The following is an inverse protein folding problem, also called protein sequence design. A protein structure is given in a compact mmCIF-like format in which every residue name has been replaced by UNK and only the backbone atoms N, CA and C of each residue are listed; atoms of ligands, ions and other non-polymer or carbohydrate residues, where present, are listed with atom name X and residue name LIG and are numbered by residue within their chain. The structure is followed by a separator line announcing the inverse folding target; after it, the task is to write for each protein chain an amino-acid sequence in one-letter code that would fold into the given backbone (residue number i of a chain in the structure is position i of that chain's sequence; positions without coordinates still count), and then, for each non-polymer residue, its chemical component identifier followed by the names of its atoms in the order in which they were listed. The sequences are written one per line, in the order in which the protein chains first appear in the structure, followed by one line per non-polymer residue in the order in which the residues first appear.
data_IF_533887357257
#
_entry.id   IF_533887357257
#
_cell.length_a   1.000
_cell.length_b   1.000
_cell.length_c   1.000
_cell.angle_alpha   90.00
_cell.angle_beta   90.00
_cell.angle_gamma   90.00
#
_symmetry.space_group_name_H-M   'P 1'
#
loop_
_entity.id
_entity.type
_entity.pdbx_description
1 polymer ?
#
# COMPACT_ATOMS: atom_id res chain seq x y z
N UNK A 1 5.84 1.34 -40.06
CA UNK A 1 4.17 1.11 -39.88
C UNK A 1 4.33 1.85 -38.55
N UNK A 2 3.60 2.80 -38.65
CA UNK A 2 2.90 2.81 -37.11
C UNK A 2 1.68 1.38 -36.64
N UNK A 3 1.78 1.29 -35.82
CA UNK A 3 0.84 -0.20 -34.88
C UNK A 3 -0.51 0.67 -34.99
N UNK A 4 -1.07 -0.66 -34.87
CA UNK A 4 -2.77 0.07 -34.51
C UNK A 4 -3.22 0.55 -33.36
N UNK A 5 -4.05 1.64 -33.78
CA UNK A 5 -4.47 2.17 -32.17
C UNK A 5 -4.96 1.16 -31.11
N UNK A 6 -4.26 1.58 -30.10
CA UNK A 6 -4.45 0.88 -28.97
C UNK A 6 -5.80 1.44 -28.12
N UNK A 7 -6.66 0.39 -28.27
CA UNK A 7 -7.71 0.74 -27.45
C UNK A 7 -8.20 1.22 -25.86
N UNK A 8 -7.08 0.42 -25.41
CA UNK A 8 -6.59 0.42 -23.84
C UNK A 8 -5.71 1.31 -23.60
N UNK A 9 -5.24 1.73 -22.47
CA UNK A 9 -4.09 2.30 -21.80
C UNK A 9 -4.26 1.97 -20.29
N UNK A 10 -2.89 1.21 -20.17
CA UNK A 10 -3.41 0.80 -17.81
C UNK A 10 -1.85 1.75 -17.95
N UNK A 11 -2.17 1.75 -16.83
CA UNK A 11 -1.50 2.58 -15.48
C UNK A 11 -1.43 1.90 -13.96
N UNK A 12 -0.21 2.20 -13.39
CA UNK A 12 -0.20 1.91 -12.24
C UNK A 12 0.95 2.79 -11.45
N UNK A 13 0.77 3.05 -10.01
CA UNK A 13 1.27 3.45 -9.18
C UNK A 13 1.70 2.44 -8.14
N UNK A 14 2.67 2.24 -7.78
CA UNK A 14 3.06 1.64 -6.22
C UNK A 14 3.91 2.08 -5.51
N UNK A 15 5.16 2.27 -4.84
CA UNK A 15 6.07 2.50 -4.00
C UNK A 15 6.39 3.95 -4.98
N UNK A 16 6.57 5.52 -4.11
CA UNK A 16 6.87 6.56 -4.55
C UNK A 16 7.83 6.67 -3.24
N UNK A 17 9.85 6.26 -3.21
CA UNK A 17 10.09 6.62 -2.44
C UNK A 17 9.93 5.91 -1.14
N UNK A 18 9.50 6.35 -0.41
CA UNK A 18 9.29 5.31 1.42
C UNK A 18 7.40 5.03 1.22
N UNK A 19 7.20 5.70 0.15
CA UNK A 19 5.73 5.43 0.71
C UNK A 19 4.68 4.34 -0.31
N UNK A 20 4.77 3.33 0.19
CA UNK A 20 4.22 2.22 -0.33
C UNK A 20 2.70 2.69 -0.94
N UNK A 21 2.57 1.98 -1.87
CA UNK A 21 1.39 1.91 -2.52
C UNK A 21 0.53 0.92 -3.64
N UNK A 22 -0.59 0.62 -3.89
CA UNK A 22 -1.22 -0.01 -4.93
C UNK A 22 -2.47 0.57 -5.61
N UNK A 23 -2.05 1.18 -6.25
CA UNK A 23 -3.20 1.32 -7.87
C UNK A 23 -2.81 1.02 -8.68
N UNK A 24 -3.75 0.67 -9.62
CA UNK A 24 -4.52 0.14 -11.25
C UNK A 24 -5.51 1.20 -11.91
N UNK A 25 -5.06 1.46 -13.33
CA UNK A 25 -5.93 2.01 -13.79
C UNK A 25 -6.23 1.59 -15.16
N UNK A 26 -7.19 1.81 -16.09
CA UNK A 26 -7.20 1.36 -17.42
C UNK A 26 -8.25 1.99 -17.69
N UNK A 27 -7.42 3.16 -18.94
CA UNK A 27 -8.41 4.37 -19.70
C UNK A 27 -8.51 3.75 -21.10
N UNK A 28 -10.03 4.17 -21.68
CA UNK A 28 -9.97 3.64 -22.80
C UNK A 28 -10.06 5.38 -23.40
N UNK A 29 -10.95 5.92 -24.75
CA UNK A 29 -10.86 7.30 -25.50
C UNK A 29 -11.81 7.79 -24.79
N UNK A 30 -12.65 7.47 -23.64
CA UNK A 30 -13.61 8.55 -22.66
C UNK A 30 -13.23 8.23 -21.42
N UNK A 31 -13.25 7.20 -20.52
CA UNK A 31 -13.28 6.57 -19.47
C UNK A 31 -12.38 6.42 -18.84
N UNK A 32 -12.08 6.95 -17.83
CA UNK A 32 -10.52 5.98 -16.74
C UNK A 32 -11.34 5.46 -15.76
N UNK A 33 -10.75 4.40 -15.35
CA UNK A 33 -10.90 3.62 -13.68
C UNK A 33 -9.94 3.68 -13.46
N UNK A 34 -9.94 4.02 -12.10
CA UNK A 34 -8.75 3.53 -10.64
C UNK A 34 -9.31 2.35 -10.03
N UNK A 35 -8.54 1.46 -9.90
CA UNK A 35 -8.63 0.57 -8.47
C UNK A 35 -7.42 0.92 -7.71
N UNK A 36 -7.90 1.33 -6.40
CA UNK A 36 -6.96 1.66 -5.55
C UNK A 36 -7.32 0.16 -4.36
N UNK A 37 -6.49 -1.01 -4.38
CA UNK A 37 -5.93 -1.73 -3.16
C UNK A 37 -5.64 -1.18 -1.95
N UNK A 38 -5.23 -0.36 -1.78
CA UNK A 38 -4.88 0.58 -0.52
C UNK A 38 -5.64 1.57 -0.30
N UNK A 39 -7.03 1.91 -0.28
CA UNK A 39 -7.69 2.63 0.02
C UNK A 39 -7.70 3.36 1.32
N UNK A 40 -7.19 2.70 2.56
CA UNK A 40 -6.60 3.13 3.39
C UNK A 40 -5.47 4.20 3.34
N UNK A 41 -5.26 4.62 2.44
CA UNK A 41 -4.10 5.50 2.25
C UNK A 41 -4.79 6.92 1.53
N UNK A 42 -3.95 8.00 2.11
CA UNK A 42 -4.08 8.79 0.97
C UNK A 42 -3.39 9.36 -0.37
N UNK A 43 -3.60 10.02 -1.16
CA UNK A 43 -2.79 10.36 -2.37
C UNK A 43 -1.58 11.20 -2.26
N UNK A 44 -2.00 12.01 -1.03
CA UNK A 44 -0.52 12.91 -0.16
C UNK A 44 -0.46 12.10 1.05
N UNK A 45 0.11 10.61 0.47
CA UNK A 45 0.92 10.43 1.96
C UNK A 45 2.37 11.32 2.06
N UNK A 46 2.29 10.97 3.41
CA UNK A 46 3.66 11.72 4.13
C UNK A 46 4.63 10.88 2.97
N UNK A 47 5.80 11.66 2.73
CA UNK A 47 6.81 11.12 1.97
C UNK A 47 8.24 12.78 1.99
N UNK A 48 9.04 11.94 2.31
CA UNK A 48 10.44 12.87 2.44
C UNK A 48 10.71 13.56 1.59
N UNK A 49 10.62 13.45 0.48
CA UNK A 49 11.03 14.59 -0.57
C UNK A 49 10.15 15.73 -0.79
N UNK A 50 8.82 15.11 -1.06
CA UNK A 50 7.96 16.09 -1.64
C UNK A 50 6.99 17.00 -1.02
N UNK A 51 7.08 16.12 0.57
CA UNK A 51 6.91 17.12 1.83
C UNK A 51 7.72 18.65 2.13
N UNK A 52 8.98 18.28 1.29
CA UNK A 52 10.05 19.36 1.29
C UNK A 52 8.95 20.65 0.44
N UNK A 53 8.67 19.88 -0.28
CA UNK A 53 8.41 21.48 -1.71
C UNK A 53 7.60 22.32 -1.02
N UNK A 54 7.26 23.40 -1.96
CA UNK A 54 7.03 24.44 -1.47
C UNK A 54 5.27 24.47 -1.38
N UNK A 55 5.38 24.15 -2.64
CA UNK A 55 3.69 23.63 -3.19
C UNK A 55 3.37 22.55 -2.27
N UNK A 56 3.72 21.88 -1.68
CA UNK A 56 3.11 20.57 -0.60
C UNK A 56 2.84 21.05 0.82
N UNK A 57 3.53 22.02 0.91
CA UNK A 57 3.89 22.79 2.06
C UNK A 57 2.72 23.85 2.17
N UNK A 58 2.47 24.64 1.11
CA UNK A 58 1.59 25.27 1.12
C UNK A 58 -0.07 24.91 1.02
N UNK A 59 0.20 23.64 0.28
CA UNK A 59 -1.05 22.38 -0.13
C UNK A 59 -1.62 22.20 1.35
N UNK A 60 -0.92 21.64 2.54
CA UNK A 60 -1.31 21.66 3.32
C UNK A 60 -1.55 22.22 4.42
N UNK A 61 -0.83 23.84 4.61
CA UNK A 61 -1.43 25.10 5.61
C UNK A 61 -2.58 24.94 4.82
N UNK A 62 -2.83 25.54 3.75
CA UNK A 62 -3.99 26.21 3.64
C UNK A 62 -5.34 25.06 3.44
N UNK A 63 -4.81 23.93 3.68
CA UNK A 63 -6.34 22.57 4.03
C UNK A 63 -6.30 22.56 5.54
N UNK A 64 -5.18 23.25 6.14
CA UNK A 64 -5.39 23.18 7.54
C UNK A 64 -6.08 24.48 7.90
N UNK A 65 -5.92 25.38 7.80
CA UNK A 65 -7.12 26.75 7.81
C UNK A 65 -8.42 26.50 6.99
N UNK A 66 -8.29 25.45 6.48
CA UNK A 66 -9.83 25.42 5.58
C UNK A 66 -10.02 26.10 4.46
N UNK A 67 -8.77 26.90 4.09
CA UNK A 67 -9.21 27.70 2.44
C UNK A 67 -8.86 26.92 1.21
N UNK A 68 -9.14 25.29 1.59
CA UNK A 68 -9.29 24.57 -0.19
C UNK A 68 -10.55 24.33 -0.34
N UNK A 69 -10.83 24.10 -1.57
CA UNK A 69 -12.11 23.68 -1.97
C UNK A 69 -12.29 22.01 -2.13
N UNK A 70 -13.08 21.84 -2.01
CA UNK A 70 -13.67 20.17 -2.16
C UNK A 70 -12.62 19.18 -3.13
N UNK A 71 -12.33 20.04 -4.69
CA UNK A 71 -11.27 19.47 -5.52
C UNK A 71 -9.37 18.54 -5.38
N UNK A 72 -9.44 20.15 -4.53
CA UNK A 72 -8.05 19.54 -3.72
C UNK A 72 -7.66 18.73 -2.86
N UNK A 73 -8.97 18.89 -2.08
CA UNK A 73 -8.93 18.11 -0.80
C UNK A 73 -8.88 16.54 -1.06
N UNK A 74 -9.46 16.41 -2.79
CA UNK A 74 -9.83 14.82 -2.58
C UNK A 74 -8.04 14.37 -2.73
N UNK A 75 -7.20 14.84 -3.34
CA UNK A 75 -5.78 14.61 -3.00
C UNK A 75 -5.28 14.31 -1.83
N UNK A 76 -5.98 15.53 -0.91
CA UNK A 76 -5.50 15.54 0.52
C UNK A 76 -6.46 14.45 1.57
N UNK A 77 -7.31 13.76 1.09
CA UNK A 77 -8.44 12.66 1.61
C UNK A 77 -7.36 11.93 2.49
N UNK A 78 -7.77 11.80 4.18
CA UNK A 78 -7.17 10.75 4.60
C UNK A 78 -6.83 9.73 3.89
N UNK A 79 -8.19 9.17 3.35
CA UNK A 79 -8.82 8.25 2.64
C UNK A 79 -9.03 7.99 0.71
N UNK A 80 -9.02 7.14 0.45
CA UNK A 80 -9.34 6.76 -1.23
C UNK A 80 -10.70 5.84 -1.30
N UNK A 81 -11.43 6.09 -2.29
CA UNK A 81 -12.21 5.09 -2.98
C UNK A 81 -11.73 4.30 -3.25
N UNK A 82 -12.42 2.98 -3.08
CA UNK A 82 -11.46 1.58 -3.67
C UNK A 82 -11.36 1.44 -4.35
N UNK A 83 -12.89 2.26 -5.64
CA UNK A 83 -13.05 2.08 -6.87
C UNK A 83 -13.52 3.98 -7.57
N UNK A 84 -12.71 4.15 -8.71
CA UNK A 84 -12.63 5.73 -8.80
C UNK A 84 -13.26 5.65 -10.51
N UNK A 85 -14.23 6.08 -11.30
CA UNK A 85 -14.39 6.03 -12.50
C UNK A 85 -14.71 7.55 -13.21
N UNK A 86 -14.15 8.13 -13.87
CA UNK A 86 -13.90 9.64 -14.72
C UNK A 86 -14.53 9.06 -16.38
N UNK A 87 -14.86 10.50 -16.40
CA UNK A 87 -15.20 10.72 -17.62
C UNK A 87 -14.36 12.02 -18.22
N UNK A 88 -13.62 11.37 -18.81
CA UNK A 88 -11.93 12.42 -19.21
C UNK A 88 -12.53 13.22 -20.33
N UNK A 89 -13.82 13.11 -20.91
CA UNK A 89 -14.16 13.96 -22.28
C UNK A 89 -15.23 15.19 -21.72
N UNK A 90 -16.15 14.70 -20.42
CA UNK A 90 -16.99 15.60 -20.12
C UNK A 90 -16.63 16.47 -18.82
N UNK A 91 -15.57 15.75 -17.87
CA UNK A 91 -15.01 16.50 -17.07
C UNK A 91 -13.06 15.85 -16.63
N UNK A 92 -12.39 16.85 -17.65
CA UNK A 92 -10.80 16.92 -17.97
C UNK A 92 -10.61 16.81 -16.88
N UNK A 93 -10.66 17.25 -15.57
CA UNK A 93 -10.38 17.74 -14.75
C UNK A 93 -9.86 16.14 -13.54
N UNK A 94 -10.81 15.30 -13.88
CA UNK A 94 -11.02 14.15 -13.10
C UNK A 94 -11.53 14.78 -11.11
N UNK A 95 -12.41 15.41 -11.34
CA UNK A 95 -13.20 15.65 -10.22
C UNK A 95 -14.21 15.05 -9.31
N UNK A 96 -14.75 14.50 -10.60
CA UNK A 96 -16.71 13.96 -10.16
C UNK A 96 -16.12 12.06 -10.69
N UNK A 97 -15.76 11.35 -9.36
CA UNK A 97 -15.77 10.24 -9.53
C UNK A 97 -17.03 9.58 -9.60
N UNK A 98 -17.68 8.74 -10.80
CA UNK A 98 -18.58 8.26 -11.14
C UNK A 98 -18.70 6.86 -10.66
N UNK A 99 -17.75 6.12 -9.80
CA UNK A 99 -17.96 4.78 -9.74
C UNK A 99 -18.87 4.45 -8.61
N UNK A 100 -19.74 5.21 -8.22
CA UNK A 100 -20.71 5.08 -6.76
C UNK A 100 -22.34 5.27 -7.31
N UNK A 101 -22.20 6.21 -8.77
CA UNK A 101 -23.31 6.30 -9.55
C UNK A 101 -23.62 4.90 -10.30
N UNK A 102 -25.51 4.33 -10.08
CA UNK A 102 -26.27 3.53 -10.76
C UNK A 102 -25.90 3.44 -12.38
N UNK A 103 -26.04 4.35 -12.80
CA UNK A 103 -26.43 4.94 -14.20
C UNK A 103 -24.63 4.53 -15.24
N UNK A 104 -23.93 4.46 -14.49
CA UNK A 104 -22.42 4.42 -14.93
C UNK A 104 -21.71 3.23 -14.56
N UNK A 105 -22.60 2.02 -13.95
CA UNK A 105 -22.20 0.27 -13.47
C UNK A 105 -21.65 0.10 -14.33
N UNK A 106 -22.48 0.11 -16.15
CA UNK A 106 -21.77 -1.21 -16.84
C UNK A 106 -20.49 -0.34 -17.55
N UNK A 107 -20.20 0.95 -17.45
CA UNK A 107 -19.19 1.05 -17.68
C UNK A 107 -18.09 0.69 -17.01
N UNK A 108 -18.43 0.62 -15.87
CA UNK A 108 -17.59 0.55 -14.00
C UNK A 108 -17.26 -1.22 -14.60
N UNK A 109 -17.98 -1.84 -14.79
CA UNK A 109 -18.13 -3.16 -14.87
C UNK A 109 -17.23 -3.97 -16.09
N UNK A 110 -17.32 -3.32 -17.23
CA UNK A 110 -16.74 -3.45 -18.39
C UNK A 110 -15.21 -2.95 -18.01
N UNK A 111 -14.70 -1.65 -17.67
CA UNK A 111 -13.55 -1.27 -17.22
C UNK A 111 -12.64 -2.02 -16.24
N UNK A 112 -13.36 -3.01 -15.05
CA UNK A 112 -13.04 -3.41 -14.19
C UNK A 112 -12.55 -4.61 -14.19
N UNK A 113 -13.33 -5.32 -15.25
CA UNK A 113 -13.24 -7.16 -15.88
C UNK A 113 -12.07 -6.46 -16.81
N UNK A 114 -12.02 -5.53 -17.89
CA UNK A 114 -10.78 -5.47 -18.74
C UNK A 114 -9.22 -5.08 -17.93
N UNK A 115 -9.44 -4.26 -17.11
CA UNK A 115 -7.93 -4.22 -15.67
C UNK A 115 -7.79 -5.22 -14.69
N UNK A 116 -8.69 -5.98 -14.28
CA UNK A 116 -8.44 -7.45 -13.86
C UNK A 116 -8.06 -8.65 -14.83
N UNK A 117 -8.53 -8.29 -16.18
CA UNK A 117 -7.92 -9.41 -17.26
C UNK A 117 -6.69 -9.15 -17.34
N UNK A 118 -6.26 -8.31 -17.76
CA UNK A 118 -5.08 -7.57 -17.88
C UNK A 118 -4.02 -7.83 -16.79
N UNK A 119 -4.19 -7.52 -15.28
CA UNK A 119 -3.51 -7.73 -14.63
C UNK A 119 -3.20 -9.19 -14.32
N UNK A 120 -3.86 -10.34 -14.51
CA UNK A 120 -4.00 -11.56 -14.45
C UNK A 120 -3.15 -11.88 -16.21
N UNK A 121 -3.21 -11.41 -17.04
CA UNK A 121 -2.22 -11.74 -17.95
C UNK A 121 -0.91 -11.68 -17.82
N UNK A 122 -0.62 -9.72 -17.84
CA UNK A 122 0.58 -9.61 -17.34
C UNK A 122 1.21 -10.05 -15.99
N UNK A 123 0.36 -11.00 -14.76
CA UNK A 123 1.37 -11.32 -13.82
C UNK A 123 1.99 -10.42 -12.92
N UNK A 124 1.05 -9.27 -12.82
CA UNK A 124 1.71 -7.98 -11.79
C UNK A 124 2.33 -8.36 -10.74
N UNK A 125 2.94 -8.24 -10.96
CA UNK A 125 4.80 -7.92 -9.36
C UNK A 125 4.23 -6.98 -8.64
N UNK A 126 3.93 -6.10 -8.91
CA UNK A 126 3.46 -5.35 -7.69
C UNK A 126 2.25 -5.60 -6.97
N UNK A 127 2.05 -7.10 -6.91
CA UNK A 127 1.00 -7.07 -5.91
C UNK A 127 2.06 -7.97 -4.41
N UNK A 128 3.19 -8.56 -4.95
CA UNK A 128 4.34 -8.88 -4.19
C UNK A 128 5.01 -7.92 -3.24
N UNK A 129 5.21 -7.64 -1.89
CA UNK A 129 6.06 -7.05 -1.55
C UNK A 129 7.67 -7.38 -1.76
N UNK A 130 8.37 -6.20 -1.65
CA UNK A 130 9.84 -6.42 -2.41
C UNK A 130 11.01 -7.59 -2.39
N UNK A 131 10.64 -7.76 -0.61
CA UNK A 131 11.31 -8.85 -0.42
C UNK A 131 11.12 -9.97 -0.80
N UNK A 132 9.74 -10.33 -0.57
CA UNK A 132 9.04 -11.75 -1.07
C UNK A 132 9.13 -12.13 -2.51
N UNK A 133 9.12 -11.03 -3.31
CA UNK A 133 9.58 -10.97 -4.56
C UNK A 133 10.53 -11.33 -5.00
N UNK A 134 11.70 -10.85 -3.87
CA UNK A 134 13.46 -11.03 -4.54
C UNK A 134 13.73 -12.75 -4.08
N UNK A 135 13.10 -12.97 -2.67
CA UNK A 135 13.06 -14.32 -2.52
C UNK A 135 12.40 -15.22 -3.30
N UNK A 136 11.44 -14.81 -3.94
CA UNK A 136 10.69 -16.00 -4.98
C UNK A 136 11.70 -15.99 -6.04
N UNK A 137 11.88 -14.98 -6.76
CA UNK A 137 13.10 -14.52 -7.59
C UNK A 137 14.29 -15.52 -7.87
N UNK A 138 15.30 -15.48 -6.50
CA UNK A 138 16.28 -16.03 -5.98
C UNK A 138 17.16 -15.61 -7.20
N UNK A 139 17.86 -16.56 -7.45
CA UNK A 139 18.89 -16.05 -9.07
C UNK A 139 18.10 -15.71 -10.71
N UNK A 140 16.71 -16.14 -10.44
CA UNK A 140 16.08 -15.33 -11.92
C UNK A 140 15.43 -14.37 -11.54
N UNK A 141 15.37 -13.81 -12.41
CA UNK A 141 14.71 -12.11 -12.65
C UNK A 141 13.04 -12.38 -11.99
N UNK A 142 12.90 -11.44 -11.57
CA UNK A 142 11.26 -11.50 -10.92
C UNK A 142 10.07 -11.79 -12.00
N UNK A 143 10.56 -11.02 -13.25
CA UNK A 143 9.40 -11.53 -14.78
C UNK A 143 10.18 -12.46 -15.16
N UNK A 144 10.60 -13.80 -14.77
CA UNK A 144 10.50 -14.85 -15.06
C UNK A 144 10.42 -15.75 -13.83
N UNK A 145 10.14 -15.34 -12.61
CA UNK A 145 9.55 -16.03 -11.66
C UNK A 145 8.36 -15.43 -11.87
N UNK A 146 7.72 -14.60 -12.36
CA UNK A 146 6.56 -14.38 -12.85
C UNK A 146 5.93 -15.60 -13.71
N UNK A 147 7.18 -15.89 -14.50
CA UNK A 147 6.28 -16.58 -16.09
C UNK A 147 6.39 -18.15 -15.95
N UNK A 148 7.10 -18.47 -14.47
CA UNK A 148 7.45 -19.46 -14.30
C UNK A 148 6.10 -20.25 -13.48
N UNK A 149 5.24 -21.03 -14.22
CA UNK A 149 3.96 -21.61 -13.59
C UNK A 149 3.80 -21.79 -12.09
N UNK A 150 5.28 -22.25 -11.54
CA UNK A 150 5.54 -22.59 -9.94
C UNK A 150 6.16 -21.46 -9.49
N UNK A 151 5.72 -20.93 -8.27
CA UNK A 151 5.76 -19.99 -7.18
C UNK A 151 5.00 -18.58 -7.59
N UNK A 152 4.36 -18.27 -8.40
CA UNK A 152 3.17 -17.03 -8.18
C UNK A 152 2.00 -17.73 -8.47
N UNK A 153 1.08 -17.97 -7.59
CA UNK A 153 -0.11 -17.66 -7.77
C UNK A 153 -1.17 -17.10 -7.58
N UNK A 154 -0.99 -16.00 -8.74
CA UNK A 154 -1.80 -14.27 -9.04
C UNK A 154 -3.06 -14.52 -9.03
N UNK A 155 -3.35 -15.32 -9.42
CA UNK A 155 -4.82 -14.82 -9.27
C UNK A 155 -5.34 -15.13 -7.73
N UNK A 156 -4.94 -16.02 -6.97
CA UNK A 156 -5.15 -15.91 -5.44
C UNK A 156 -4.40 -14.69 -4.84
N UNK A 157 -3.61 -14.16 -5.26
CA UNK A 157 -3.15 -13.06 -5.04
C UNK A 157 -3.47 -12.22 -5.14
N UNK A 158 -4.26 -11.63 -6.51
CA UNK A 158 -5.28 -10.84 -6.70
C UNK A 158 -6.43 -10.98 -6.32
N UNK A 159 -6.83 -11.84 -6.24
CA UNK A 159 -8.28 -12.20 -4.90
C UNK A 159 -8.40 -11.48 -3.69
N UNK A 160 -7.69 -11.78 -3.13
CA UNK A 160 -7.18 -11.43 -1.46
C UNK A 160 -7.15 -10.03 -1.86
N UNK A 161 -6.26 -9.45 -2.49
CA UNK A 161 -6.37 -7.99 -2.52
C UNK A 161 -7.13 -7.40 -3.10
N UNK A 162 -7.98 -7.84 -3.80
CA UNK A 162 -9.79 -7.43 -4.11
C UNK A 162 -10.26 -6.86 -2.49
N UNK A 163 -10.35 -8.13 -1.68
CA UNK A 163 -11.17 -7.96 -0.80
C UNK A 163 -10.94 -6.73 0.31
N UNK A 164 -9.49 -6.25 0.19
CA UNK A 164 -9.47 -5.01 0.72
C UNK A 164 -10.33 -3.41 0.42
N UNK A 165 -11.13 -3.17 2.07
CA UNK A 165 -11.82 -2.18 1.67
C UNK A 165 -12.91 -2.47 1.36
N UNK A 166 -13.43 -3.96 1.23
CA UNK A 166 -14.85 -4.38 0.91
C UNK A 166 -15.66 -4.90 2.20
N UNK A 167 -17.13 -4.53 2.01
CA UNK A 167 -17.98 -4.67 3.33
C UNK A 167 -17.74 -6.39 3.37
N UNK A 168 -17.63 -6.94 4.10
CA UNK A 168 -17.90 -8.48 4.61
C UNK A 168 -17.03 -9.02 4.68
N UNK A 169 -15.46 -8.28 4.65
CA UNK A 169 -14.24 -9.43 3.77
C UNK A 169 -13.51 -9.55 5.21
N UNK A 170 -14.18 -8.87 6.80
CA UNK A 170 -13.00 -9.71 7.72
C UNK A 170 -13.22 -11.27 7.97
N UNK A 171 -14.26 -11.73 7.52
CA UNK A 171 -14.03 -13.36 7.92
C UNK A 171 -13.30 -14.01 6.60
N UNK A 172 -13.75 -13.49 5.49
CA UNK A 172 -12.55 -14.30 4.85
C UNK A 172 -11.18 -13.70 5.00
N UNK A 173 -10.79 -13.12 5.25
CA UNK A 173 -9.59 -12.52 5.15
C UNK A 173 -9.32 -13.19 6.52
N UNK A 174 -9.65 -13.21 7.20
CA UNK A 174 -9.44 -13.98 8.58
C UNK A 174 -8.42 -15.47 8.25
N UNK A 175 -9.19 -15.86 7.28
CA UNK A 175 -9.52 -17.17 6.73
C UNK A 175 -7.86 -17.52 6.33
N UNK A 176 -7.74 -16.36 5.08
CA UNK A 176 -6.45 -16.50 4.28
C UNK A 176 -5.40 -15.88 4.69
N UNK A 177 -5.54 -15.45 5.93
CA UNK A 177 -4.00 -15.19 7.38
C UNK A 177 -3.45 -16.79 7.30
N UNK A 178 -4.09 -17.80 7.37
CA UNK A 178 -4.10 -19.44 6.93
C UNK A 178 -3.38 -19.85 5.56
N UNK A 179 -3.50 -19.25 4.81
CA UNK A 179 -3.17 -19.62 3.51
C UNK A 179 -1.96 -20.04 3.40
N UNK A 180 -1.48 -21.30 2.33
CA UNK A 180 -0.36 -21.66 2.13
C UNK A 180 0.63 -20.54 1.42
N UNK A 181 0.75 -19.89 0.72
CA UNK A 181 0.87 -18.43 0.18
C UNK A 181 1.27 -17.29 0.68
N UNK A 182 2.23 -16.94 1.05
CA UNK A 182 2.62 -15.85 1.78
C UNK A 182 2.03 -14.16 0.97
N UNK A 183 1.84 -14.40 -0.51
CA UNK A 183 1.32 -12.82 -0.93
C UNK A 183 -0.17 -13.07 -1.08
N UNK A 184 -0.88 -14.33 -0.21
CA UNK A 184 -2.12 -14.02 -0.47
C UNK A 184 -2.85 -13.87 1.50
N UNK A 185 -1.68 -14.41 2.56
CA UNK A 185 -1.35 -13.81 3.73
C UNK A 185 -1.11 -12.66 3.96
N UNK A 186 0.00 -12.00 2.92
CA UNK A 186 0.04 -10.35 3.12
C UNK A 186 -1.15 -9.42 2.75
N UNK A 187 -1.90 -9.68 1.75
CA UNK A 187 -3.12 -9.37 0.99
C UNK A 187 -4.22 -9.07 2.09
N UNK A 188 -4.63 -10.20 3.17
CA UNK A 188 -5.10 -10.60 4.49
C UNK A 188 -4.90 -9.91 5.38
N UNK A 189 -3.69 -9.53 5.68
CA UNK A 189 -3.35 -9.02 6.51
C UNK A 189 -3.07 -7.41 6.38
N UNK A 190 -3.07 -7.03 5.28
CA UNK A 190 -3.07 -5.23 4.57
C UNK A 190 -5.02 -5.04 4.68
N UNK A 191 -5.55 -5.85 4.24
CA UNK A 191 -7.00 -6.09 4.51
C UNK A 191 -7.42 -5.60 5.71
N UNK A 192 -7.24 -6.37 6.53
CA UNK A 192 -7.27 -6.28 7.97
C UNK A 192 -7.36 -5.00 8.69
N UNK A 193 -5.54 -4.46 8.16
CA UNK A 193 -5.30 -3.18 8.74
C UNK A 193 -6.00 -2.08 8.19
N UNK A 194 -6.66 -2.30 7.15
CA UNK A 194 -7.69 -1.16 6.44
C UNK A 194 -8.65 -1.01 6.88
N UNK A 195 -9.51 -2.30 7.84
CA UNK A 195 -10.71 -2.37 8.20
C UNK A 195 -10.77 -1.58 9.69
N UNK A 196 -9.42 -1.44 9.62
CA UNK A 196 -9.30 -0.37 11.49
C UNK A 196 -9.86 -1.56 12.57
N UNK A 197 -10.57 -0.35 13.54
CA UNK A 197 -11.35 -0.38 13.88
C UNK A 197 -12.60 -2.24 14.20
N UNK A 198 -12.93 -2.21 13.22
CA UNK A 198 -13.50 -3.17 12.61
C UNK A 198 -12.76 -4.69 12.66
N UNK A 199 -11.68 -4.68 12.72
CA UNK A 199 -10.98 -6.26 12.50
C UNK A 199 -10.92 -6.41 14.04
N UNK A 200 -11.45 -5.58 14.86
CA UNK A 200 -11.05 -6.23 16.17
C UNK A 200 -11.69 -8.02 16.40
N UNK A 201 -12.45 -8.49 15.70
CA UNK A 201 -12.52 -9.18 15.48
C UNK A 201 -11.43 -10.75 14.80
N UNK A 202 -10.62 -10.16 14.11
CA UNK A 202 -9.24 -10.77 13.62
C UNK A 202 -8.35 -10.81 14.91
N UNK A 203 -8.53 -10.50 16.35
CA UNK A 203 -6.70 -9.76 17.00
C UNK A 203 -6.14 -10.85 17.19
N UNK A 204 -6.83 -12.35 17.24
CA UNK A 204 -6.21 -13.78 17.26
C UNK A 204 -5.39 -14.04 16.27
N UNK A 205 -5.90 -14.16 15.00
CA UNK A 205 -5.33 -14.42 13.83
C UNK A 205 -4.05 -13.39 13.62
N UNK A 206 -4.35 -12.21 13.64
CA UNK A 206 -3.12 -11.20 13.70
C UNK A 206 -1.75 -11.62 14.59
N UNK A 207 -2.20 -11.73 16.14
CA UNK A 207 -1.57 -12.41 16.82
C UNK A 207 -0.76 -13.70 16.70
N UNK A 208 -1.40 -14.30 15.99
CA UNK A 208 -0.63 -15.56 15.55
C UNK A 208 0.14 -15.13 13.88
N UNK A 209 -0.33 -14.24 13.02
CA UNK A 209 0.53 -14.05 12.10
C UNK A 209 1.80 -13.01 12.26
N UNK A 210 2.06 -12.57 13.95
CA UNK A 210 3.20 -12.13 14.57
C UNK A 210 4.27 -12.78 14.32
N UNK A 211 4.18 -14.37 13.82
CA UNK A 211 5.23 -15.34 14.01
C UNK A 211 5.08 -15.85 12.85
N UNK A 212 4.42 -15.01 11.25
CA UNK A 212 4.45 -15.88 10.49
C UNK A 212 5.90 -15.89 9.41
N UNK A 213 5.72 -16.77 8.27
CA UNK A 213 7.28 -17.29 8.02
C UNK A 213 7.97 -16.19 6.76
N UNK A 214 7.10 -14.80 6.47
CA UNK A 214 7.35 -13.74 5.47
C UNK A 214 7.14 -12.86 6.62
N UNK A 215 8.06 -12.16 6.50
CA UNK A 215 8.43 -10.58 7.16
C UNK A 215 7.24 -9.98 6.73
N UNK A 216 6.83 -9.64 5.49
CA UNK A 216 6.05 -8.41 5.34
C UNK A 216 4.87 -9.02 5.69
N UNK A 217 4.51 -9.93 6.01
CA UNK A 217 3.18 -10.55 6.69
C UNK A 217 3.26 -10.00 7.90
N UNK A 218 4.31 -10.47 9.08
CA UNK A 218 4.60 -9.92 9.87
C UNK A 218 4.13 -8.79 10.67
N UNK A 219 4.88 -7.82 9.43
CA UNK A 219 4.89 -6.45 9.55
C UNK A 219 3.81 -5.72 9.43
N UNK A 220 2.51 -6.38 8.72
CA UNK A 220 1.59 -6.20 8.07
C UNK A 220 0.69 -6.09 9.20
N UNK A 221 0.78 -7.34 10.21
CA UNK A 221 0.05 -7.92 11.22
C UNK A 221 -0.06 -6.98 12.32
N UNK A 222 1.84 -6.48 12.91
CA UNK A 222 2.18 -6.15 13.96
C UNK A 222 1.47 -4.33 13.25
N UNK A 223 1.31 -3.93 12.45
CA UNK A 223 0.89 -2.67 11.87
C UNK A 223 -0.90 -2.65 12.63
N UNK A 224 -1.31 -3.82 12.11
CA UNK A 224 -2.79 -3.78 12.51
C UNK A 224 -3.31 -4.05 13.91
N UNK A 225 -2.42 -5.12 14.22
CA UNK A 225 -2.58 -5.14 16.08
C UNK A 225 -2.05 -3.76 16.97
N UNK A 226 -1.05 -3.13 16.27
CA UNK A 226 -0.80 -1.79 16.91
C UNK A 226 -2.04 -0.90 17.33
N UNK A 227 -2.54 -0.84 16.01
CA UNK A 227 -3.67 -0.02 15.73
C UNK A 227 -5.24 -0.31 16.18
N UNK A 228 -5.42 -1.79 16.38
CA UNK A 228 -6.17 -2.33 17.11
C UNK A 228 -6.81 -2.15 18.65
N UNK A 229 -5.54 -2.06 19.42
CA UNK A 229 -5.62 -2.12 20.53
C UNK A 229 -4.63 -0.87 20.90
N UNK A 230 -5.53 -0.14 21.93
CA UNK A 230 -4.76 1.21 22.19
C UNK A 230 -3.68 1.10 23.31
N UNK A 231 -3.17 -0.37 24.04
CA UNK A 231 -2.26 -0.61 24.50
C UNK A 231 -0.94 -1.61 23.60
N UNK A 232 -1.32 -0.93 22.07
CA UNK A 232 -0.23 -1.07 21.09
C UNK A 232 0.39 -2.10 21.37
N UNK A 233 0.17 -3.43 21.06
CA UNK A 233 0.31 -4.78 21.51
C UNK A 233 2.23 -4.52 21.92
N UNK A 234 2.69 -4.44 22.86
CA UNK A 234 4.24 -4.47 23.03
C UNK A 234 5.40 -5.75 22.28
N UNK A 235 4.43 -6.83 21.73
CA UNK A 235 4.99 -7.88 20.91
C UNK A 235 4.59 -7.48 19.58
N UNK A 236 3.97 -6.25 19.15
CA UNK A 236 3.31 -5.87 17.69
C UNK A 236 4.63 -5.12 17.48
N UNK A 237 5.33 -4.20 18.50
CA UNK A 237 5.92 -3.38 18.23
C UNK A 237 7.82 -3.99 18.27
N UNK A 238 7.80 -5.14 18.80
CA UNK A 238 9.12 -5.76 19.01
C UNK A 238 9.32 -6.31 17.11
N UNK A 239 8.21 -7.13 16.94
CA UNK A 239 8.28 -7.14 15.64
C UNK A 239 8.78 -6.31 14.72
N UNK A 240 7.68 -4.86 14.49
CA UNK A 240 8.50 -4.30 13.71
C UNK A 240 9.48 -3.64 14.28
N UNK A 241 10.49 -3.36 15.43
CA UNK A 241 11.64 -3.16 15.50
C UNK A 241 12.82 -3.91 15.47
N UNK A 242 12.31 -5.49 15.28
CA UNK A 242 13.44 -6.66 14.45
C UNK A 242 13.51 -6.56 13.09
N UNK A 243 11.96 -6.54 12.64
CA UNK A 243 12.48 -6.07 10.88
C UNK A 243 12.78 -4.74 10.78
N UNK A 244 12.78 -3.71 11.39
CA UNK A 244 14.00 -2.32 10.82
C UNK A 244 15.04 -2.85 11.12
N UNK A 245 15.43 -3.22 12.41
CA UNK A 245 17.08 -4.17 12.33
C UNK A 245 17.80 -5.24 11.13
N UNK A 246 16.43 -5.83 10.38
CA UNK A 246 16.72 -6.76 9.52
C UNK A 246 18.22 -6.14 8.79
N UNK A 247 18.72 -7.26 8.12
CA UNK A 247 20.03 -7.24 7.07
C UNK A 247 18.82 -6.77 5.84
N UNK A 248 17.70 -7.49 5.49
CA UNK A 248 16.95 -7.52 4.51
C UNK A 248 16.77 -5.39 4.11
N UNK A 249 17.06 -5.02 3.64
CA UNK A 249 16.86 -3.34 3.78
C UNK A 249 15.50 -3.14 3.14
N UNK A 250 14.85 -3.89 2.48
CA UNK A 250 13.32 -3.85 1.80
C UNK A 250 12.48 -4.07 3.23
N UNK A 251 13.00 -5.58 3.81
CA UNK A 251 12.07 -5.20 5.22
C UNK A 251 12.20 -3.99 6.20
N UNK A 252 13.15 -3.81 5.98
CA UNK A 252 13.84 -2.54 7.11
C UNK A 252 12.83 -1.51 6.69
N UNK A 253 12.83 -1.12 5.59
CA UNK A 253 12.16 -0.26 5.00
C UNK A 253 10.62 -0.53 5.03
N UNK A 254 10.62 -1.31 5.22
CA UNK A 254 8.56 -1.80 5.11
C UNK A 254 8.37 -1.47 6.53
N UNK A 255 8.90 -2.07 7.29
CA UNK A 255 8.70 -2.02 9.05
C UNK A 255 8.94 -0.21 9.52
N UNK A 256 9.61 0.46 8.67
CA UNK A 256 10.47 1.79 8.71
C UNK A 256 8.78 2.46 8.61
N UNK A 257 8.59 2.32 7.18
CA UNK A 257 7.67 2.80 6.67
C UNK A 257 5.94 2.46 7.74
N UNK A 258 5.87 1.50 8.67
CA UNK A 258 4.98 1.01 8.90
C UNK A 258 4.78 1.58 10.74
N UNK A 259 5.91 1.94 11.05
CA UNK A 259 6.44 2.59 12.45
C UNK A 259 5.98 3.76 11.95
N UNK A 260 6.33 5.02 10.87
CA UNK A 260 5.91 6.26 10.49
C UNK A 260 4.51 6.54 10.62
N UNK A 261 3.71 5.51 10.02
CA UNK A 261 1.96 5.17 9.39
C UNK A 261 1.43 5.04 10.73
N UNK A 262 1.90 4.46 12.33
CA UNK A 262 1.61 4.33 13.23
C UNK A 262 1.19 5.66 14.70
N UNK A 263 2.44 6.69 14.04
CA UNK A 263 2.23 8.11 14.52
C UNK A 263 2.74 7.62 16.23
N UNK A 264 2.13 8.58 16.92
CA UNK A 264 2.36 8.26 18.20
C UNK A 264 1.95 6.58 19.23
N UNK A 265 1.81 5.87 18.27
CA UNK A 265 1.48 4.25 19.10
C UNK A 265 2.99 3.67 18.48
N UNK A 266 4.24 4.71 17.91
CA UNK A 266 5.65 4.10 17.48
C UNK A 266 6.08 4.69 18.56
N UNK A 267 5.78 5.25 19.72
CA UNK A 267 7.05 6.11 20.67
C UNK A 267 8.01 5.07 21.00
N UNK A 268 7.34 4.12 21.67
CA UNK A 268 8.09 2.90 22.35
C UNK A 268 9.28 2.40 21.81
N UNK A 269 9.36 1.94 19.93
CA UNK A 269 10.32 1.70 19.14
C UNK A 269 11.43 3.18 19.00
N UNK A 270 10.74 4.06 19.30
CA UNK A 270 11.87 5.20 18.94
C UNK A 270 13.49 5.05 19.49
N UNK A 271 13.82 4.44 20.44
CA UNK A 271 15.20 3.61 20.14
C UNK A 271 15.59 2.94 19.02
N UNK A 272 15.11 2.01 18.50
CA UNK A 272 15.19 1.38 17.31
C UNK A 272 15.64 2.09 16.47
N UNK A 273 14.30 2.81 16.00
CA UNK A 273 13.95 4.16 15.22
C UNK A 273 15.07 4.84 14.74
N UNK A 274 16.02 5.53 15.64
CA UNK A 274 17.03 6.49 16.38
C UNK A 274 18.64 5.71 15.53
N UNK A 275 18.60 4.03 16.46
CA UNK A 275 19.55 3.40 15.81
C UNK A 275 19.21 3.31 13.90
N UNK A 276 18.82 2.57 13.48
CA UNK A 276 18.75 2.54 12.65
C UNK A 276 18.40 3.81 10.91
N UNK A 277 18.21 4.75 11.61
CA UNK A 277 18.45 6.22 10.96
C UNK A 277 19.89 6.72 11.06
N UNK A 278 20.00 6.21 11.95
CA UNK A 278 22.17 6.67 11.95
C UNK A 278 22.46 5.81 11.23
N UNK A 279 22.17 4.29 10.60
CA UNK A 279 22.71 3.62 10.01
C UNK A 279 22.25 3.99 8.70
N UNK A 280 21.43 4.43 8.56
CA UNK A 280 20.58 4.36 7.27
C UNK A 280 21.57 5.65 6.52
N UNK A 281 21.76 6.48 7.94
CA UNK A 281 22.44 8.04 6.74
C UNK A 281 23.90 7.56 6.95
N UNK A 282 24.46 6.44 7.28
CA UNK A 282 25.42 5.86 7.25
C UNK A 282 25.87 5.26 5.66
N UNK A 283 25.01 4.78 5.52
CA UNK A 283 24.62 4.05 4.22
C UNK A 283 24.43 4.52 3.13
N UNK A 284 23.79 5.64 2.99
CA UNK A 284 23.06 6.74 2.03
C UNK A 284 24.21 7.06 1.02
N UNK A 285 23.89 6.66 -0.63
CA UNK A 285 24.63 6.02 -1.50
C UNK A 285 25.30 4.57 -2.16
N UNK A 286 25.29 4.05 -0.82
CA UNK A 286 25.64 2.51 -0.89
C UNK A 286 24.16 1.87 -0.74
N UNK A 287 23.81 2.39 -0.02
CA UNK A 287 22.71 0.80 -0.27
C UNK A 287 21.39 1.56 -0.54
N UNK A 288 20.64 1.06 -1.45
CA UNK A 288 19.95 1.22 -1.96
C UNK A 288 18.21 1.97 -1.69
N UNK A 289 18.28 1.00 -0.16
CA UNK A 289 16.89 2.12 0.40
C UNK A 289 17.27 2.78 1.61
N UNK A 290 18.86 2.80 2.16
CA UNK A 290 18.71 3.80 2.95
C UNK A 290 18.57 5.25 2.60
N UNK A 291 17.92 6.10 1.94
CA UNK A 291 17.34 7.29 1.40
C UNK A 291 16.39 6.58 1.71
N UNK A 292 15.09 5.74 1.47
CA UNK A 292 14.08 5.92 1.89
C UNK A 292 13.65 5.90 3.68
N UNK A 293 14.49 4.95 3.95
CA UNK A 293 14.42 4.37 5.48
C UNK A 293 14.44 5.89 6.21
N UNK A 294 15.95 6.48 5.70
CA UNK A 294 15.88 8.03 6.29
C UNK A 294 14.50 8.82 6.61
N UNK A 295 13.83 8.70 5.23
CA UNK A 295 12.91 9.73 5.30
C UNK A 295 11.61 9.35 5.66
N UNK A 296 11.38 7.87 5.89
CA UNK A 296 10.45 7.26 6.96
C UNK A 296 10.47 7.39 8.22
N UNK A 297 12.15 7.52 8.95
CA UNK A 297 11.76 7.72 10.46
C UNK A 297 12.34 9.11 10.92
N UNK A 298 13.24 10.17 9.41
CA UNK A 298 12.87 11.64 9.73
C UNK A 298 11.52 12.02 10.15
N UNK A 299 10.92 11.70 9.38
CA UNK A 299 9.42 11.95 9.10
C UNK A 299 8.61 11.79 10.62
N UNK A 300 8.77 10.19 10.82
CA UNK A 300 8.47 9.59 12.22
C UNK A 300 8.92 10.06 13.29
N UNK A 301 10.33 10.21 13.29
CA UNK A 301 10.73 11.07 14.61
C UNK A 301 10.24 12.34 14.81
N UNK A 302 10.03 13.08 14.26
CA UNK A 302 9.99 14.40 14.26
C UNK A 302 8.51 14.32 15.26
N UNK A 303 8.44 15.60 15.95
CA UNK A 303 7.40 16.01 17.20
C UNK A 303 6.15 16.27 16.09
N UNK A 304 4.88 15.48 16.48
CA UNK A 304 3.63 15.77 16.32
C UNK A 304 3.41 17.09 16.68
N UNK A 305 2.85 17.73 15.52
CA UNK A 305 2.18 18.92 15.88
C UNK A 305 0.52 18.71 16.12
#
# INVERSE_FOLDING_TARGET
MASEPREYVFGARDRVDEAFDTARSVRDGRWLYIRNYRPELSWAQPEGYSDQSDFRRELIHLAREGKLGPAPMTYLAPTRQREELYDTLADPHQLVNFAAQPEHFTTLQRLRARLRDWLLESRDLGFLPEADMLARAGMATPYEMARRNDGYPFDRVLAAAELVGSRDAIGEQRRLLADSDSGVRYWAAVGLRAAGGEARAAQDDLQRALSDSASAVRVEAAGALALLTSDGTPAALDVLATALGSADWNESLHAARTLQRLGAAAKPAFPAMRARLNQAREQEGKETHALFIRFALEGALLPGE
#
